data_IF_657013622923
#
_entry.id   IF_657013622923
#
_cell.length_a   1.000
_cell.length_b   1.000
_cell.length_c   1.000
_cell.angle_alpha   90.00
_cell.angle_beta   90.00
_cell.angle_gamma   90.00
#
_symmetry.space_group_name_H-M   'P 1'
#
loop_
_entity.id
_entity.type
_entity.pdbx_description
1 polymer ?
#
# COMPACT_ATOMS: atom_id res chain seq x y z
N UNK A 1 -18.42 4.90 -2.33
CA UNK A 1 -19.28 5.63 -0.92
C UNK A 1 -17.71 4.84 -0.33
N UNK A 2 -17.77 6.15 0.99
CA UNK A 2 -16.94 6.11 2.44
C UNK A 2 -17.67 5.66 3.60
N UNK A 3 -17.52 5.18 4.51
CA UNK A 3 -18.33 4.90 5.68
C UNK A 3 -17.08 4.33 6.89
N UNK A 4 -17.47 5.54 7.93
CA UNK A 4 -16.45 5.63 8.92
C UNK A 4 -17.15 5.12 10.06
N UNK A 5 -16.55 4.19 10.95
CA UNK A 5 -17.45 3.00 11.85
C UNK A 5 -16.64 3.74 13.08
N UNK A 6 -16.51 4.21 14.21
CA UNK A 6 -16.17 4.13 15.37
C UNK A 6 -16.41 2.83 16.25
N UNK A 7 -15.00 2.34 16.66
CA UNK A 7 -14.81 1.59 17.47
C UNK A 7 -14.12 1.80 19.34
N UNK A 8 -14.67 1.34 20.16
CA UNK A 8 -13.60 0.91 21.13
C UNK A 8 -13.49 -0.72 21.65
N UNK A 9 -11.86 -0.17 21.93
CA UNK A 9 -11.20 -1.42 22.40
C UNK A 9 -10.88 -1.55 23.99
N UNK A 10 -10.60 -2.56 24.45
CA UNK A 10 -10.07 -2.51 25.77
C UNK A 10 -8.52 -3.42 24.94
N UNK A 11 -7.58 -3.43 26.37
CA UNK A 11 -6.74 -4.03 26.04
C UNK A 11 -6.86 -4.97 27.44
N UNK A 12 -6.69 -6.38 26.77
CA UNK A 12 -6.87 -7.59 28.00
C UNK A 12 -5.53 -7.73 28.98
N UNK A 13 -5.66 -8.97 29.92
CA UNK A 13 -4.54 -8.45 31.46
C UNK A 13 -3.46 -8.84 30.75
N UNK A 14 -3.33 -9.88 29.22
CA UNK A 14 -2.52 -10.33 28.74
C UNK A 14 -1.82 -9.57 27.70
N UNK A 15 -1.86 -8.12 27.27
CA UNK A 15 -1.66 -7.39 26.23
C UNK A 15 -2.76 -7.50 25.43
N UNK A 16 -3.18 -8.27 25.32
CA UNK A 16 -3.53 -8.30 23.69
C UNK A 16 -5.46 -7.47 23.35
N UNK A 17 -5.35 -6.63 22.70
CA UNK A 17 -6.99 -5.62 22.27
C UNK A 17 -7.63 -6.74 21.23
N UNK A 18 -9.45 -6.24 22.29
CA UNK A 18 -10.23 -7.19 21.67
C UNK A 18 -10.21 -6.15 20.30
N UNK A 19 -11.21 -6.96 19.29
CA UNK A 19 -11.53 -6.86 18.13
C UNK A 19 -12.71 -5.16 17.85
N UNK A 20 -12.93 -4.98 19.14
CA UNK A 20 -13.77 -3.72 19.19
C UNK A 20 -15.19 -3.52 19.31
N UNK A 21 -15.63 -3.06 20.35
CA UNK A 21 -17.36 -2.75 20.27
C UNK A 21 -17.60 -1.09 19.62
N UNK A 22 -18.62 -1.69 18.51
CA UNK A 22 -19.11 -0.67 17.79
C UNK A 22 -19.56 0.69 18.47
N UNK A 23 -19.82 1.79 18.51
CA UNK A 23 -19.78 3.28 18.97
C UNK A 23 -20.89 3.77 18.32
N UNK A 24 -22.21 3.71 19.09
CA UNK A 24 -23.44 4.58 18.24
C UNK A 24 -22.77 6.08 18.12
N UNK A 25 -22.99 6.71 17.12
CA UNK A 25 -22.57 8.20 16.65
C UNK A 25 -23.19 9.29 17.46
N UNK A 26 -24.60 8.90 18.09
CA UNK A 26 -25.11 9.44 19.35
C UNK A 26 -24.18 9.65 20.46
N UNK A 27 -23.72 8.91 20.90
CA UNK A 27 -22.97 8.42 22.12
C UNK A 27 -21.58 8.96 21.76
N UNK A 28 -21.06 8.90 20.86
CA UNK A 28 -19.63 9.90 20.29
C UNK A 28 -20.09 10.99 20.26
N UNK A 29 -21.34 11.43 19.70
CA UNK A 29 -21.52 13.16 19.48
C UNK A 29 -21.37 13.61 21.00
N UNK A 30 -21.75 12.97 22.17
CA UNK A 30 -22.58 13.47 23.05
C UNK A 30 -21.21 13.09 24.12
N UNK A 31 -20.19 12.28 23.66
CA UNK A 31 -18.83 12.21 24.71
C UNK A 31 -19.60 11.14 26.06
N UNK A 32 -20.62 10.84 26.25
CA UNK A 32 -21.22 10.29 27.47
C UNK A 32 -20.49 9.06 27.73
N UNK A 33 -19.73 8.46 28.84
CA UNK A 33 -19.22 7.84 29.29
C UNK A 33 -18.00 7.07 28.35
N UNK A 34 -16.94 7.69 27.48
CA UNK A 34 -16.09 7.42 26.19
C UNK A 34 -14.97 8.19 27.22
N UNK A 35 -14.22 7.59 27.79
CA UNK A 35 -12.89 8.53 28.53
C UNK A 35 -11.71 7.78 27.88
N UNK A 36 -11.57 6.85 26.42
CA UNK A 36 -10.48 7.03 25.85
C UNK A 36 -10.10 7.62 24.68
N UNK A 37 -10.57 8.53 24.16
CA UNK A 37 -10.57 9.99 22.98
C UNK A 37 -9.34 10.31 23.37
N UNK A 38 -8.50 10.15 21.82
CA UNK A 38 -7.32 10.91 21.54
C UNK A 38 -7.92 12.23 21.15
N UNK A 39 -6.46 12.83 21.08
CA UNK A 39 -6.60 14.32 20.17
C UNK A 39 -7.00 14.20 19.09
N UNK A 40 -6.63 13.25 18.13
CA UNK A 40 -6.99 12.64 16.84
C UNK A 40 -8.45 12.26 16.81
N UNK A 41 -8.99 11.31 17.30
CA UNK A 41 -10.22 11.48 18.09
C UNK A 41 -11.42 12.46 17.98
N UNK A 42 -10.47 13.76 18.64
CA UNK A 42 -12.01 14.23 19.05
C UNK A 42 -11.97 15.02 18.27
N UNK A 43 -11.20 15.36 17.15
CA UNK A 43 -11.00 16.36 15.12
C UNK A 43 -11.86 15.44 14.61
N UNK A 44 -12.02 13.97 14.85
CA UNK A 44 -13.21 13.32 14.46
C UNK A 44 -14.37 13.33 14.98
N UNK A 45 -14.57 13.52 16.17
CA UNK A 45 -16.09 13.63 16.83
C UNK A 45 -16.71 14.96 16.54
N UNK A 46 -15.78 16.29 16.43
CA UNK A 46 -16.44 17.58 15.77
C UNK A 46 -17.20 17.63 14.55
N UNK A 47 -16.58 16.78 13.70
CA UNK A 47 -17.15 16.91 12.67
C UNK A 47 -18.42 16.06 12.53
N UNK A 48 -18.88 15.13 13.41
CA UNK A 48 -20.13 15.02 13.76
C UNK A 48 -21.54 16.26 14.01
N UNK A 49 -22.58 15.67 13.18
CA UNK A 49 -23.65 16.53 13.23
C UNK A 49 -25.01 15.86 13.68
N UNK A 50 -25.75 16.56 14.38
CA UNK A 50 -26.99 15.94 14.73
C UNK A 50 -27.88 16.92 13.73
N UNK A 51 -28.68 15.58 13.18
CA UNK A 51 -29.73 15.75 11.65
C UNK A 51 -30.95 15.72 12.64
N UNK A 52 -32.22 16.79 12.63
CA UNK A 52 -33.51 16.12 12.60
C UNK A 52 -34.23 16.44 11.58
N UNK A 53 -34.97 15.30 11.21
CA UNK A 53 -35.77 14.90 10.71
C UNK A 53 -36.98 14.79 10.98
N UNK A 54 -38.09 15.87 10.53
CA UNK A 54 -39.21 15.57 11.38
C UNK A 54 -39.81 14.21 11.90
N UNK A 55 -40.19 13.59 10.95
CA UNK A 55 -40.94 12.30 11.33
C UNK A 55 -40.17 10.91 11.55
N UNK A 56 -39.07 11.89 11.33
CA UNK A 56 -37.77 10.17 11.09
C UNK A 56 -36.76 10.01 12.36
N UNK A 57 -36.89 11.28 13.49
CA UNK A 57 -36.60 11.54 14.97
C UNK A 57 -35.02 12.47 14.34
N UNK A 58 -33.96 11.86 15.50
CA UNK A 58 -32.71 12.78 15.47
C UNK A 58 -32.06 11.60 15.01
N UNK A 59 -31.50 11.80 13.92
CA UNK A 59 -30.36 11.20 13.55
C UNK A 59 -28.73 11.80 13.75
N UNK A 60 -27.54 11.10 13.87
CA UNK A 60 -26.40 11.22 14.22
C UNK A 60 -25.73 10.95 12.93
N UNK A 61 -24.71 11.73 12.07
CA UNK A 61 -23.67 11.39 10.94
C UNK A 61 -22.19 12.36 10.11
N UNK A 62 -21.57 11.68 10.35
CA UNK A 62 -20.55 12.70 9.92
C UNK A 62 -20.76 13.57 8.53
N UNK A 63 -20.29 14.76 8.71
CA UNK A 63 -19.74 15.41 7.55
C UNK A 63 -19.06 15.46 7.35
N UNK A 64 -19.80 14.84 5.97
CA UNK A 64 -18.16 14.15 5.35
C UNK A 64 -17.03 15.58 4.69
N UNK A 65 -17.74 16.61 4.55
CA UNK A 65 -16.18 17.37 4.28
C UNK A 65 -15.31 18.02 5.28
N UNK A 66 -15.88 17.73 6.33
CA UNK A 66 -15.13 18.27 7.66
C UNK A 66 -14.20 16.72 8.61
N UNK A 67 -14.99 16.06 8.10
CA UNK A 67 -14.39 14.61 8.85
C UNK A 67 -13.37 13.87 8.23
N UNK A 68 -13.17 14.00 6.49
CA UNK A 68 -12.27 13.57 5.76
C UNK A 68 -10.76 13.91 5.86
N UNK A 69 -10.93 15.60 6.10
CA UNK A 69 -9.41 15.84 6.78
C UNK A 69 -9.12 15.47 7.68
N UNK A 70 -10.04 15.57 8.85
CA UNK A 70 -9.78 15.20 10.02
C UNK A 70 -9.14 13.94 10.64
N UNK A 71 -9.09 12.86 9.53
CA UNK A 71 -8.96 11.48 9.33
C UNK A 71 -6.96 11.63 8.80
N UNK A 72 -6.80 12.48 8.27
CA UNK A 72 -5.57 12.69 7.93
C UNK A 72 -4.25 12.55 9.16
N UNK A 73 -3.87 11.71 8.82
CA UNK A 73 -2.29 11.23 9.21
C UNK A 73 -2.89 10.25 10.64
N UNK A 74 -4.71 10.10 11.25
CA UNK A 74 -4.62 9.30 12.45
C UNK A 74 -4.07 8.21 12.50
N UNK A 75 -3.54 7.93 13.27
CA UNK A 75 -2.51 6.77 13.64
C UNK A 75 -3.61 5.61 13.92
N UNK A 76 -4.75 5.48 14.07
CA UNK A 76 -5.48 4.44 14.63
C UNK A 76 -6.67 4.23 13.64
N UNK A 77 -6.64 4.00 12.05
CA UNK A 77 -7.71 3.82 11.15
C UNK A 77 -7.37 2.50 10.96
N UNK A 78 -7.91 1.42 10.53
CA UNK A 78 -8.32 0.00 10.08
C UNK A 78 -9.27 0.19 9.09
N UNK A 79 -8.80 -0.77 7.81
CA UNK A 79 -9.67 -1.66 6.98
C UNK A 79 -11.42 -2.32 7.88
N UNK A 80 -12.44 -1.98 7.35
CA UNK A 80 -13.52 -2.59 7.73
C UNK A 80 -13.28 -3.79 7.55
N UNK A 81 -13.03 -4.33 6.50
CA UNK A 81 -13.41 -5.87 6.40
C UNK A 81 -12.19 -6.62 6.68
N UNK A 82 -11.28 -6.45 7.20
CA UNK A 82 -9.69 -7.05 8.20
C UNK A 82 -9.62 -5.68 9.22
N UNK A 83 -10.06 -5.79 10.46
CA UNK A 83 -9.94 -4.28 11.20
C UNK A 83 -8.13 -4.88 12.24
N UNK A 84 -7.36 -5.35 11.53
CA UNK A 84 -5.61 -5.91 11.43
C UNK A 84 -5.19 -5.11 10.17
N UNK A 85 -6.14 -4.73 9.29
CA UNK A 85 -5.27 -4.27 8.56
C UNK A 85 -5.32 -2.66 8.68
N UNK A 86 -3.83 -1.92 8.91
CA UNK A 86 -4.20 -0.21 9.25
C UNK A 86 -4.43 0.29 7.64
N UNK A 87 -4.97 1.21 7.73
CA UNK A 87 -5.20 2.12 6.39
C UNK A 87 -4.81 3.81 6.95
N UNK A 88 -4.00 4.33 5.82
CA UNK A 88 -3.18 5.48 5.80
C UNK A 88 -4.11 6.77 4.89
N UNK A 89 -4.40 7.77 5.62
CA UNK A 89 -4.83 8.96 5.40
C UNK A 89 -4.32 9.75 5.25
N UNK A 90 -3.77 10.32 3.83
CA UNK A 90 -2.78 11.58 3.96
C UNK A 90 -3.50 12.31 3.06
N UNK A 91 -2.43 13.48 3.61
CA UNK A 91 -2.85 15.28 2.60
C UNK A 91 -2.49 14.90 1.38
N UNK A 92 -3.81 15.48 0.14
CA UNK A 92 -3.16 15.53 -0.59
C UNK A 92 -3.37 17.47 -1.15
N UNK A 93 -2.87 17.24 -2.21
CA UNK A 93 -2.58 18.83 -2.88
C UNK A 93 -3.64 18.93 -3.93
N UNK A 94 -4.30 19.77 -4.57
CA UNK A 94 -4.90 20.01 -5.77
C UNK A 94 -3.68 20.29 -7.25
N UNK A 95 -3.45 19.55 -7.95
CA UNK A 95 -2.55 20.04 -9.28
C UNK A 95 -3.12 20.47 -10.16
N UNK A 96 -1.84 20.97 -10.85
CA UNK A 96 -2.35 21.21 -12.83
C UNK A 96 -0.89 20.47 -13.17
N UNK A 97 -1.41 19.81 -14.22
CA UNK A 97 -1.04 19.18 -14.85
C UNK A 97 -0.88 19.74 -16.31
N UNK A 98 0.70 19.94 -16.88
CA UNK A 98 0.85 20.44 -18.43
C UNK A 98 1.59 19.53 -18.85
N UNK A 99 1.42 19.45 -20.16
CA UNK A 99 1.94 18.02 -20.84
C UNK A 99 2.09 18.54 -22.42
N UNK A 100 3.19 18.48 -22.62
CA UNK A 100 3.00 18.21 -24.60
C UNK A 100 2.29 17.24 -25.13
N UNK A 101 1.63 17.62 -26.40
CA UNK A 101 0.84 16.41 -26.81
C UNK A 101 0.96 16.64 -28.36
N UNK A 102 0.39 15.77 -29.20
CA UNK A 102 0.70 15.76 -30.55
C UNK A 102 -0.05 17.08 -31.25
N UNK A 103 -1.27 17.48 -30.31
CA UNK A 103 -2.21 18.65 -30.54
C UNK A 103 -1.75 20.19 -29.82
N UNK A 104 -0.66 19.64 -29.47
CA UNK A 104 -0.51 21.30 -28.66
C UNK A 104 0.27 20.92 -27.36
N UNK A 105 -0.58 21.75 -26.29
CA UNK A 105 -0.05 21.66 -25.00
C UNK A 105 -1.82 21.10 -24.28
N UNK A 106 -1.63 20.47 -23.34
CA UNK A 106 -2.89 19.65 -22.71
C UNK A 106 -2.63 20.64 -21.18
N UNK A 107 -3.20 21.04 -20.42
CA UNK A 107 -3.58 21.71 -19.04
C UNK A 107 -4.54 21.07 -18.55
N UNK A 108 -4.19 20.05 -17.23
CA UNK A 108 -5.38 19.38 -16.60
C UNK A 108 -5.31 19.88 -15.32
N UNK A 109 -6.56 20.09 -14.69
CA UNK A 109 -6.41 20.10 -13.23
C UNK A 109 -6.99 18.64 -12.49
N UNK A 110 -6.15 18.56 -11.66
CA UNK A 110 -6.30 16.77 -10.59
C UNK A 110 -6.10 17.21 -9.12
N UNK A 111 -7.20 16.34 -8.72
CA UNK A 111 -8.33 15.11 -9.20
C UNK A 111 -9.24 16.49 -10.42
N UNK A 112 -10.32 15.73 -11.03
CA UNK A 112 -10.62 16.48 -12.25
C UNK A 112 -12.17 16.60 -11.69
N UNK A 113 -12.74 16.21 -10.84
CA UNK A 113 -13.75 16.54 -10.27
C UNK A 113 -13.67 17.42 -8.87
N UNK A 114 -14.47 18.60 -9.50
CA UNK A 114 -14.10 19.42 -8.06
C UNK A 114 -15.65 19.80 -7.35
N UNK A 115 -16.50 18.80 -7.99
CA UNK A 115 -18.31 19.02 -7.37
C UNK A 115 -18.49 19.39 -5.81
N UNK A 116 -17.28 18.23 -4.93
CA UNK A 116 -17.52 18.20 -3.81
C UNK A 116 -16.44 19.39 -3.18
N UNK A 117 -16.20 19.72 -1.70
CA UNK A 117 -15.28 20.59 -1.48
C UNK A 117 -14.19 19.86 -1.02
N UNK A 118 -13.98 18.48 -1.21
CA UNK A 118 -13.18 17.81 -1.08
C UNK A 118 -13.10 16.31 -1.62
N UNK A 119 -11.85 15.59 -2.00
CA UNK A 119 -11.78 14.86 -2.74
C UNK A 119 -10.99 13.32 -2.45
N UNK A 120 -11.36 12.22 -2.31
CA UNK A 120 -10.56 11.19 -1.61
C UNK A 120 -10.37 10.35 -2.95
N UNK A 121 -8.94 10.12 -2.81
CA UNK A 121 -8.28 9.14 -4.12
C UNK A 121 -7.31 8.38 -3.73
N UNK A 122 -7.62 7.19 -4.08
CA UNK A 122 -7.17 5.75 -3.60
C UNK A 122 -6.36 5.74 -3.88
N UNK A 123 -5.11 5.31 -3.73
CA UNK A 123 -3.37 5.02 -4.18
C UNK A 123 -2.85 3.68 -3.94
N UNK A 124 -3.80 3.05 -2.70
CA UNK A 124 -3.74 1.57 -2.90
C UNK A 124 -5.08 1.35 -1.94
N UNK A 125 -5.23 0.01 -1.77
CA UNK A 125 -6.29 -0.73 -1.15
C UNK A 125 -6.09 -0.34 0.23
N UNK A 126 -5.46 0.50 0.64
CA UNK A 126 -5.02 0.57 2.09
C UNK A 126 -4.25 2.12 2.43
N UNK A 127 -4.44 2.91 1.63
CA UNK A 127 -3.37 4.18 1.56
C UNK A 127 -4.68 5.10 0.85
N UNK A 128 -5.39 6.29 1.08
CA UNK A 128 -6.13 7.30 0.75
C UNK A 128 -5.75 8.54 0.86
N UNK A 129 -5.29 9.38 -0.37
CA UNK A 129 -5.31 10.87 -0.68
C UNK A 129 -6.58 11.76 -0.24
N UNK A 130 -6.52 12.42 0.52
CA UNK A 130 -7.27 13.20 0.72
C UNK A 130 -7.32 14.79 0.63
N UNK A 131 -7.79 15.14 -0.51
CA UNK A 131 -7.54 16.88 -1.04
C UNK A 131 -8.30 17.68 -0.64
N UNK A 132 -8.25 18.60 -0.32
CA UNK A 132 -9.09 19.67 -0.13
C UNK A 132 -9.03 20.95 -1.51
N UNK A 133 -10.41 21.54 -1.48
CA UNK A 133 -10.44 22.51 -2.09
C UNK A 133 -10.61 23.76 -1.95
N UNK A 134 -10.23 25.08 -2.51
CA UNK A 134 -10.50 26.49 -1.57
C UNK A 134 -11.40 27.10 -2.84
N UNK A 135 -12.13 27.74 -3.06
CA UNK A 135 -12.98 28.16 -4.01
C UNK A 135 -12.44 29.00 -5.11
N UNK A 136 -10.55 29.37 -5.02
CA UNK A 136 -10.41 29.00 -6.21
C UNK A 136 -9.66 27.93 -7.07
N UNK A 137 -9.16 27.23 -6.24
CA UNK A 137 -9.31 25.62 -6.66
C UNK A 137 -10.37 25.02 -7.40
N UNK A 138 -11.13 25.46 -7.18
CA UNK A 138 -13.03 25.09 -7.82
C UNK A 138 -13.08 26.23 -9.11
N UNK A 139 -12.75 27.34 -8.77
CA UNK A 139 -12.89 28.22 -10.27
C UNK A 139 -11.68 27.83 -11.29
N UNK A 140 -10.49 27.63 -10.82
CA UNK A 140 -9.57 26.92 -12.07
C UNK A 140 -9.71 25.89 -12.46
N UNK A 141 -10.40 24.86 -11.56
CA UNK A 141 -10.44 23.88 -12.43
C UNK A 141 -12.03 24.05 -13.11
N UNK A 142 -13.21 24.55 -13.26
CA UNK A 142 -14.30 25.24 -14.03
C UNK A 142 -14.02 25.96 -15.07
N UNK A 143 -12.45 26.59 -15.26
CA UNK A 143 -11.77 27.30 -16.61
C UNK A 143 -11.25 26.01 -17.29
N UNK A 144 -10.57 25.23 -16.71
CA UNK A 144 -10.13 24.03 -17.40
C UNK A 144 -11.16 23.28 -17.36
N UNK A 145 -12.03 23.52 -17.05
CA UNK A 145 -12.98 22.22 -17.62
C UNK A 145 -12.38 20.55 -17.13
N UNK A 146 -13.58 19.58 -17.07
CA UNK A 146 -13.50 18.19 -16.42
C UNK A 146 -12.23 17.49 -17.18
N UNK A 147 -12.41 17.78 -18.77
CA UNK A 147 -11.15 16.98 -19.68
C UNK A 147 -10.08 17.78 -19.71
N UNK A 148 -9.55 19.11 -19.21
CA UNK A 148 -8.96 20.13 -19.29
C UNK A 148 -8.98 20.60 -20.51
N UNK A 149 -7.94 21.77 -20.68
CA UNK A 149 -7.70 22.36 -22.33
C UNK A 149 -6.75 22.22 -22.60
N UNK A 150 -6.98 21.98 -24.03
CA UNK A 150 -5.64 21.84 -25.42
C UNK A 150 -5.94 22.93 -26.19
N UNK A 151 -4.45 23.95 -26.08
CA UNK A 151 -4.25 24.67 -26.45
C UNK A 151 -2.44 24.48 -27.47
N UNK A 152 -2.50 25.46 -28.63
CA UNK A 152 -1.37 25.09 -30.21
C UNK A 152 -0.24 25.21 -28.94
N UNK A 153 0.52 24.79 -29.68
CA UNK A 153 2.57 24.83 -29.40
C UNK A 153 2.77 26.31 -29.30
N UNK A 154 2.03 26.86 -29.64
CA UNK A 154 2.33 28.83 -30.36
C UNK A 154 2.35 29.47 -28.76
N UNK A 155 1.10 29.00 -28.43
CA UNK A 155 1.02 29.64 -27.35
C UNK A 155 1.72 29.32 -25.86
N UNK A 156 2.92 28.69 -25.96
CA UNK A 156 3.64 28.37 -24.52
C UNK A 156 3.83 29.10 -24.17
N UNK A 157 4.33 30.34 -24.72
CA UNK A 157 4.78 31.69 -23.73
C UNK A 157 3.42 31.84 -22.92
N UNK A 158 2.36 31.91 -23.38
CA UNK A 158 1.22 32.51 -22.77
C UNK A 158 0.97 31.65 -21.67
N UNK A 159 0.82 30.31 -22.01
CA UNK A 159 0.69 29.19 -21.48
C UNK A 159 1.77 29.21 -19.93
N UNK A 160 2.40 29.36 -19.68
CA UNK A 160 4.08 29.74 -19.24
C UNK A 160 3.46 30.48 -17.63
N UNK A 161 2.92 31.31 -18.46
CA UNK A 161 3.02 32.82 -17.70
C UNK A 161 1.95 32.80 -17.11
N UNK A 162 0.72 32.37 -17.32
CA UNK A 162 -0.77 31.91 -17.23
C UNK A 162 -0.42 30.85 -15.54
N UNK A 163 0.33 29.98 -15.89
CA UNK A 163 0.62 29.17 -15.33
C UNK A 163 1.47 29.69 -13.80
N UNK A 164 2.28 30.21 -14.11
CA UNK A 164 3.32 30.84 -13.07
C UNK A 164 2.54 31.66 -11.75
N UNK A 165 1.49 32.07 -12.45
CA UNK A 165 0.80 32.77 -11.59
C UNK A 165 -0.16 31.70 -10.66
N UNK A 166 -0.42 31.25 -11.42
CA UNK A 166 -1.29 29.62 -10.48
C UNK A 166 -0.41 28.65 -9.70
N UNK A 167 1.28 28.75 -9.68
CA UNK A 167 2.20 28.20 -9.05
C UNK A 167 2.13 28.69 -7.11
N UNK A 168 1.29 30.29 -7.19
CA UNK A 168 1.93 30.70 -5.62
C UNK A 168 0.54 29.64 -4.92
N UNK A 169 -0.24 29.16 -5.14
CA UNK A 169 -1.79 28.78 -4.80
C UNK A 169 -2.40 27.38 -4.81
N UNK A 170 -1.31 26.34 -5.88
CA UNK A 170 -1.16 24.89 -5.72
C UNK A 170 0.00 24.86 -6.66
N UNK A 171 0.26 22.91 -6.26
CA UNK A 171 0.98 22.57 -7.20
C UNK A 171 0.83 22.46 -8.75
N UNK A 172 1.61 22.73 -9.27
CA UNK A 172 1.50 22.56 -10.91
C UNK A 172 2.99 21.71 -11.57
N UNK A 173 2.67 20.63 -11.72
CA UNK A 173 3.47 19.36 -12.78
C UNK A 173 3.46 19.95 -13.94
N UNK A 174 4.63 20.77 -14.51
CA UNK A 174 5.18 21.15 -15.77
C UNK A 174 5.82 20.24 -16.31
N UNK A 175 5.84 19.59 -17.62
CA UNK A 175 6.86 19.16 -18.63
C UNK A 175 7.51 19.80 -19.23
N UNK A 176 7.06 21.22 -18.98
CA UNK A 176 7.52 22.50 -20.22
C UNK A 176 8.96 23.69 -19.29
N UNK A 177 8.68 23.05 -18.07
CA UNK A 177 9.66 23.78 -17.13
C UNK A 177 9.02 24.74 -16.26
N UNK A 178 9.67 25.06 -15.03
CA UNK A 178 8.75 25.71 -13.95
C UNK A 178 8.98 26.01 -12.91
N UNK A 179 10.03 26.91 -12.06
CA UNK A 179 10.84 26.20 -10.52
C UNK A 179 9.58 26.85 -9.87
N UNK A 180 8.68 25.85 -8.98
CA UNK A 180 8.24 25.93 -7.85
C UNK A 180 9.03 26.69 -6.61
N UNK A 181 8.63 27.83 -6.10
CA UNK A 181 9.54 28.42 -5.10
C UNK A 181 9.82 27.49 -3.81
N UNK A 182 10.80 27.61 -3.03
CA UNK A 182 10.45 26.36 -1.64
C UNK A 182 10.29 24.80 -2.01
N UNK A 183 11.05 24.08 -2.86
CA UNK A 183 11.42 22.90 -3.09
C UNK A 183 12.30 22.18 -3.47
N UNK A 184 12.36 20.81 -2.10
CA UNK A 184 13.79 20.53 -2.87
C UNK A 184 13.95 18.90 -3.31
N UNK A 185 14.73 19.70 -4.51
CA UNK A 185 15.14 18.69 -5.61
C UNK A 185 15.42 17.30 -4.42
N UNK A 186 14.64 15.78 -5.05
CA UNK A 186 14.76 14.67 -4.67
C UNK A 186 15.14 13.58 -5.63
N UNK A 187 16.63 12.65 -5.96
CA UNK A 187 16.41 11.35 -6.50
C UNK A 187 14.95 10.68 -6.03
N UNK A 188 14.78 10.33 -7.35
CA UNK A 188 13.72 9.42 -7.86
C UNK A 188 14.44 7.79 -7.71
N UNK A 189 13.88 7.25 -6.43
CA UNK A 189 13.75 5.86 -6.43
C UNK A 189 12.69 5.16 -6.87
N UNK A 190 13.46 4.39 -8.01
CA UNK A 190 13.33 3.49 -9.43
C UNK A 190 12.54 1.81 -9.09
N UNK A 191 12.93 1.38 -7.28
CA UNK A 191 12.79 0.17 -6.97
C UNK A 191 11.40 -0.67 -6.60
N UNK A 192 10.75 -1.56 -7.36
CA UNK A 192 9.23 -1.67 -7.23
C UNK A 192 9.23 -1.84 -5.77
N UNK A 193 7.88 -1.85 -5.21
CA UNK A 193 7.49 -2.43 -3.84
C UNK A 193 6.01 -2.88 -4.29
N UNK A 194 6.41 -4.13 -3.64
CA UNK A 194 5.38 -5.28 -3.29
C UNK A 194 4.56 -5.21 -2.17
N UNK A 195 3.45 -5.11 -2.21
CA UNK A 195 2.43 -4.72 -1.01
C UNK A 195 1.91 -6.40 -0.97
N UNK A 196 1.75 -7.08 0.06
CA UNK A 196 0.74 -8.37 0.30
C UNK A 196 0.07 -8.21 1.65
N UNK A 197 -1.14 -8.18 1.11
CA UNK A 197 -2.26 -8.11 1.65
C UNK A 197 -3.10 -9.35 2.06
N UNK A 198 -3.12 -10.18 3.41
CA UNK A 198 -3.68 -11.58 3.44
C UNK A 198 -5.29 -11.06 3.15
N UNK A 199 -5.70 -11.93 2.72
CA UNK A 199 -7.37 -12.09 2.22
C UNK A 199 -7.75 -13.19 1.81
N UNK A 200 -8.72 -13.73 2.82
CA UNK A 200 -8.70 -15.45 3.28
C UNK A 200 -8.19 -16.26 3.47
N UNK A 201 -7.97 -17.18 2.39
CA UNK A 201 -6.07 -18.11 2.33
C UNK A 201 -5.48 -17.70 2.04
N UNK A 202 -5.53 -16.45 1.13
CA UNK A 202 -4.23 -15.97 -0.05
C UNK A 202 -3.87 -14.45 0.47
N UNK A 203 -3.18 -14.00 -0.89
CA UNK A 203 -3.27 -12.80 -0.59
C UNK A 203 -3.75 -11.74 -2.59
N UNK A 204 -4.13 -10.65 -1.52
CA UNK A 204 -4.16 -9.54 -2.65
C UNK A 204 -2.64 -8.66 -2.46
N UNK A 205 -2.14 -9.01 -3.91
CA UNK A 205 -1.01 -8.59 -4.01
C UNK A 205 -0.79 -7.63 -5.03
N UNK A 206 0.31 -6.34 -4.43
CA UNK A 206 0.00 -5.05 -5.85
C UNK A 206 1.92 -4.34 -5.75
N UNK A 207 1.95 -3.67 -7.16
CA UNK A 207 3.29 -3.79 -7.44
C UNK A 207 2.83 -2.02 -7.31
N UNK A 208 3.80 -1.07 -6.79
CA UNK A 208 4.11 0.24 -7.43
C UNK A 208 5.04 0.77 -6.64
N UNK A 209 5.79 2.01 -7.32
CA UNK A 209 6.85 2.36 -7.10
C UNK A 209 6.90 3.75 -5.91
N UNK A 210 7.91 4.23 -5.06
CA UNK A 210 7.77 5.36 -4.21
C UNK A 210 8.63 5.88 -4.21
N UNK A 211 8.78 6.92 -5.00
CA UNK A 211 9.85 8.20 -5.57
C UNK A 211 10.62 8.71 -4.72
N UNK A 212 9.84 8.83 -3.65
CA UNK A 212 11.04 9.62 -2.35
C UNK A 212 10.81 8.68 -1.58
N UNK A 213 10.96 7.49 -1.79
CA UNK A 213 11.19 6.34 -0.99
C UNK A 213 10.24 5.80 0.21
N UNK A 214 10.27 5.49 1.20
CA UNK A 214 9.11 4.85 2.41
C UNK A 214 8.33 5.86 2.48
N UNK A 215 7.78 6.98 2.58
CA UNK A 215 7.48 7.99 2.56
C UNK A 215 6.69 8.87 1.11
N UNK A 216 5.93 9.21 0.85
CA UNK A 216 5.28 9.94 -0.03
C UNK A 216 4.00 9.00 -0.61
N UNK A 217 3.63 9.59 -2.23
CA UNK A 217 3.00 8.70 -3.03
C UNK A 217 2.89 7.25 -3.38
N UNK A 218 2.30 6.85 -3.55
CA UNK A 218 2.46 5.04 -4.27
C UNK A 218 1.73 5.03 -5.77
N UNK A 219 2.19 4.86 -6.51
CA UNK A 219 2.50 5.24 -8.11
C UNK A 219 2.85 4.00 -8.90
N UNK A 220 2.00 3.65 -10.28
CA UNK A 220 2.29 2.69 -10.77
C UNK A 220 3.21 2.70 -11.53
N UNK A 221 4.22 1.76 -11.53
CA UNK A 221 6.02 1.42 -12.42
C UNK A 221 5.71 1.85 -13.86
N UNK A 222 6.52 2.69 -14.00
CA UNK A 222 6.05 3.06 -15.71
C UNK A 222 4.88 4.04 -16.37
N UNK A 223 3.72 4.40 -15.14
CA UNK A 223 2.62 5.38 -15.73
C UNK A 223 2.76 6.32 -14.92
N UNK A 224 1.60 7.40 -15.39
CA UNK A 224 1.94 8.66 -14.94
C UNK A 224 2.29 9.61 -15.47
N UNK A 225 2.91 10.49 -14.55
CA UNK A 225 4.00 11.51 -14.79
C UNK A 225 5.42 11.11 -14.34
N UNK A 226 6.57 12.13 -15.57
CA UNK A 226 7.80 11.45 -15.17
C UNK A 226 7.78 12.75 -13.65
N UNK A 227 7.81 14.01 -13.65
CA UNK A 227 7.70 15.18 -12.81
C UNK A 227 7.25 14.45 -11.64
N UNK A 228 7.44 14.62 -10.71
CA UNK A 228 6.21 14.40 -9.47
C UNK A 228 6.69 15.35 -8.34
N UNK A 229 5.87 15.99 -7.72
CA UNK A 229 5.92 16.55 -6.70
C UNK A 229 5.06 15.82 -4.92
N UNK A 230 5.66 16.06 -3.82
CA UNK A 230 4.65 15.61 -2.54
C UNK A 230 5.63 16.21 -1.56
N UNK A 231 4.33 16.59 -0.78
CA UNK A 231 4.99 16.76 0.55
C UNK A 231 5.34 15.63 1.31
N UNK A 232 6.35 15.56 2.02
CA UNK A 232 6.79 14.44 2.63
C UNK A 232 7.76 14.72 3.74
N UNK A 233 6.75 14.40 5.26
CA UNK A 233 7.08 14.95 6.09
C UNK A 233 7.80 16.36 6.23
N UNK A 234 6.55 16.90 5.97
CA UNK A 234 6.58 18.46 6.11
C UNK A 234 7.23 19.31 5.20
N UNK A 235 8.02 18.06 4.21
CA UNK A 235 8.87 19.46 3.42
C UNK A 235 8.32 19.03 2.20
N UNK A 236 8.44 20.22 0.96
CA UNK A 236 7.76 19.78 -0.39
C UNK A 236 8.99 19.21 -1.09
N UNK A 237 8.73 18.11 -1.73
CA UNK A 237 10.29 17.19 -2.67
C UNK A 237 9.38 17.40 -4.09
N UNK A 238 10.49 17.34 -4.71
CA UNK A 238 10.21 17.20 -6.42
C UNK A 238 11.56 16.27 -6.54
N UNK A 239 10.82 15.45 -7.63
CA UNK A 239 11.94 14.21 -8.20
C UNK A 239 11.24 13.91 -9.69
N UNK A 240 12.34 13.44 -10.50
CA UNK A 240 11.79 13.54 -12.06
C UNK A 240 12.49 11.68 -11.92
N UNK A 241 10.93 10.52 -12.52
CA UNK A 241 11.17 9.65 -12.63
C UNK A 241 11.71 8.84 -14.10
N UNK A 242 11.97 7.64 -13.57
CA UNK A 242 12.32 6.80 -14.70
C UNK A 242 11.33 5.66 -15.45
N UNK A 243 10.36 6.38 -16.34
CA UNK A 243 9.17 5.19 -16.68
C UNK A 243 10.04 4.09 -16.88
N UNK A 244 10.74 4.51 -18.08
CA UNK A 244 11.63 3.28 -18.96
C UNK A 244 12.06 2.17 -18.03
N UNK A 245 12.99 2.43 -17.10
CA UNK A 245 13.50 2.08 -16.09
C UNK A 245 12.49 1.16 -15.01
N UNK A 246 11.51 2.00 -15.07
CA UNK A 246 10.71 2.09 -13.61
C UNK A 246 9.96 0.36 -14.59
N UNK A 247 9.49 0.60 -15.76
CA UNK A 247 8.38 -0.17 -16.39
C UNK A 247 9.79 -1.85 -16.41
N UNK A 248 11.00 -1.79 -17.02
CA UNK A 248 12.32 -2.39 -16.72
C UNK A 248 12.16 -3.98 -15.52
N UNK A 249 12.06 -2.55 -14.40
CA UNK A 249 12.37 -3.40 -13.23
C UNK A 249 10.77 -3.92 -12.50
N UNK A 250 10.18 -3.39 -12.83
CA UNK A 250 9.22 -4.18 -12.35
C UNK A 250 8.58 -5.38 -13.13
N UNK A 251 8.82 -5.69 -15.19
CA UNK A 251 8.83 -6.44 -15.90
C UNK A 251 9.77 -7.66 -15.43
N UNK A 252 10.66 -7.43 -14.74
CA UNK A 252 12.27 -8.49 -14.06
C UNK A 252 11.59 -9.07 -13.10
N UNK A 253 10.31 -8.44 -12.41
CA UNK A 253 10.01 -8.99 -11.18
C UNK A 253 8.99 -9.56 -11.51
N UNK A 254 7.98 -9.36 -12.21
CA UNK A 254 6.99 -10.58 -12.94
C UNK A 254 7.60 -11.41 -13.40
N UNK A 255 8.38 -11.49 -14.22
CA UNK A 255 9.24 -12.74 -14.93
C UNK A 255 9.89 -13.66 -13.83
N UNK A 256 10.23 -13.07 -12.81
CA UNK A 256 11.26 -13.87 -12.25
C UNK A 256 10.41 -14.14 -10.84
N UNK A 257 9.36 -14.35 -10.98
CA UNK A 257 7.95 -14.44 -10.32
C UNK A 257 6.92 -15.38 -10.90
N UNK A 258 6.81 -16.92 -11.56
CA UNK A 258 5.49 -16.95 -12.08
C UNK A 258 4.71 -17.12 -11.79
N UNK A 259 4.24 -16.96 -10.46
CA UNK A 259 3.31 -16.93 -9.84
C UNK A 259 2.29 -15.60 -10.33
N UNK A 260 2.99 -14.54 -10.41
CA UNK A 260 2.40 -13.19 -11.28
C UNK A 260 2.29 -13.21 -12.25
N UNK A 261 3.53 -13.87 -13.28
CA UNK A 261 2.96 -13.88 -14.68
C UNK A 261 2.19 -14.53 -14.99
N UNK A 262 1.37 -15.81 -14.42
CA UNK A 262 0.73 -16.43 -14.74
C UNK A 262 -0.93 -15.66 -14.51
N UNK A 263 -1.28 -14.57 -13.77
CA UNK A 263 -2.14 -13.65 -13.18
C UNK A 263 -2.59 -13.25 -14.31
N UNK A 264 -3.83 -12.62 -14.74
CA UNK A 264 -4.27 -12.09 -15.93
C UNK A 264 -4.86 -10.70 -15.42
N UNK A 265 -4.55 -10.35 -13.88
CA UNK A 265 -5.24 -8.43 -13.62
C UNK A 265 -4.49 -7.54 -14.43
N UNK A 266 -5.18 -6.37 -14.25
CA UNK A 266 -4.88 -5.40 -14.68
C UNK A 266 -3.83 -4.45 -14.03
N UNK A 267 -3.02 -3.55 -14.13
CA UNK A 267 -2.90 -2.45 -13.18
C UNK A 267 -1.82 -2.98 -12.27
N UNK A 268 -0.95 -4.25 -12.39
CA UNK A 268 0.11 -4.78 -12.00
C UNK A 268 -0.74 -5.14 -10.16
N UNK A 269 -2.06 -5.43 -10.17
CA UNK A 269 -2.70 -6.16 -9.22
C UNK A 269 -3.01 -7.50 -9.36
N UNK A 270 -2.83 -8.08 -8.32
CA UNK A 270 -3.01 -9.69 -8.62
C UNK A 270 -3.67 -10.28 -6.86
N UNK A 271 -4.23 -11.36 -7.53
CA UNK A 271 -5.49 -12.22 -6.30
C UNK A 271 -4.53 -13.85 -6.31
N UNK A 272 -4.16 -14.12 -5.30
CA UNK A 272 -3.66 -15.29 -5.30
C UNK A 272 -4.65 -16.30 -4.15
N UNK A 273 -5.32 -17.35 -4.42
CA UNK A 273 -5.93 -17.95 -3.35
C UNK A 273 -5.59 -19.39 -2.47
N UNK A 274 -4.85 -19.76 -3.89
CA UNK A 274 -4.00 -21.07 -3.18
C UNK A 274 -2.71 -20.60 -2.19
N UNK A 275 -2.38 -21.12 -1.33
CA UNK A 275 -1.62 -21.19 0.02
C UNK A 275 0.10 -21.93 -0.39
N UNK A 276 0.00 -22.81 -1.58
CA UNK A 276 0.96 -23.72 -2.34
C UNK A 276 1.90 -21.62 -3.67
N UNK A 277 0.61 -21.30 -4.03
CA UNK A 277 1.41 -20.29 -4.88
C UNK A 277 1.78 -19.45 -4.44
N UNK A 278 1.19 -18.94 -2.97
CA UNK A 278 1.47 -17.21 -2.20
C UNK A 278 2.70 -17.83 -1.44
N UNK A 279 3.11 -19.36 -1.25
CA UNK A 279 4.27 -19.34 -0.03
C UNK A 279 5.49 -19.42 -1.51
N UNK A 280 5.10 -20.47 -2.80
CA UNK A 280 5.82 -19.60 -4.00
C UNK A 280 6.22 -18.19 -4.23
N UNK A 281 5.52 -17.13 -4.11
CA UNK A 281 5.68 -15.95 -4.27
C UNK A 281 6.43 -15.46 -3.21
N UNK A 282 6.41 -15.58 -2.36
CA UNK A 282 7.05 -15.22 -0.94
C UNK A 282 9.03 -15.88 -1.11
N UNK A 283 9.02 -17.10 -1.52
CA UNK A 283 9.95 -17.55 -1.77
C UNK A 283 11.17 -16.66 -3.04
N UNK A 284 10.12 -16.42 -4.31
CA UNK A 284 10.86 -15.63 -5.56
C UNK A 284 11.01 -14.30 -5.09
N UNK A 285 10.01 -13.56 -4.18
CA UNK A 285 10.46 -12.10 -3.50
C UNK A 285 11.50 -11.81 -3.16
N UNK A 286 11.66 -12.92 -2.11
CA UNK A 286 12.71 -13.00 -0.97
C UNK A 286 14.04 -13.01 -1.56
N UNK A 287 14.05 -13.81 -2.99
CA UNK A 287 15.34 -14.17 -3.61
C UNK A 287 15.42 -12.75 -4.03
N UNK A 288 14.44 -12.15 -4.89
CA UNK A 288 14.20 -10.48 -5.37
C UNK A 288 14.83 -9.30 -4.14
N UNK A 289 14.38 -9.44 -3.30
CA UNK A 289 14.66 -8.69 -2.18
C UNK A 289 16.20 -9.29 -1.29
N UNK A 290 16.72 -10.06 -1.31
CA UNK A 290 18.41 -10.26 -1.03
C UNK A 290 19.43 -9.75 -2.42
N UNK A 291 18.51 -9.38 -3.27
CA UNK A 291 19.39 -8.63 -4.45
C UNK A 291 18.73 -7.27 -4.33
N UNK A 292 18.27 -6.57 -3.61
CA UNK A 292 17.81 -5.54 -3.24
C UNK A 292 16.47 -4.94 -4.59
N UNK A 293 16.12 -5.89 -5.27
CA UNK A 293 15.58 -5.51 -7.15
C UNK A 293 14.17 -5.43 -6.42
N UNK A 294 13.60 -5.57 -5.44
CA UNK A 294 12.44 -5.39 -4.83
C UNK A 294 12.50 -5.09 -3.31
N UNK A 295 11.43 -4.36 -2.75
CA UNK A 295 11.13 -4.29 -1.21
C UNK A 295 9.73 -4.84 -1.52
N UNK A 296 9.26 -5.77 -0.23
CA UNK A 296 7.82 -6.31 -0.12
C UNK A 296 7.35 -5.58 1.51
N UNK A 297 6.01 -5.02 1.59
CA UNK A 297 5.79 -4.74 2.42
C UNK A 297 4.45 -5.15 3.06
N UNK A 298 4.27 -5.54 4.14
CA UNK A 298 3.36 -6.08 4.88
C UNK A 298 2.24 -5.22 5.33
N UNK A 299 1.34 -4.61 5.02
CA UNK A 299 0.12 -3.17 6.20
C UNK A 299 -0.65 -4.11 7.31
N UNK A 300 -0.23 -5.23 7.43
CA UNK A 300 -0.78 -6.04 8.42
C UNK A 300 0.09 -5.67 9.65
N UNK A 301 1.17 -6.08 9.42
CA UNK A 301 2.58 -6.45 10.40
C UNK A 301 2.81 -7.45 10.47
N UNK A 302 2.11 -8.29 10.57
CA UNK A 302 2.29 -10.10 10.32
C UNK A 302 2.60 -10.61 9.50
N UNK A 303 4.23 -11.45 9.71
CA UNK A 303 4.61 -11.54 8.15
C UNK A 303 4.50 -13.03 8.04
N UNK A 304 4.02 -13.95 6.93
CA UNK A 304 4.12 -15.01 6.63
C UNK A 304 6.03 -15.12 6.57
N UNK A 305 7.18 -16.40 6.92
CA UNK A 305 8.30 -15.90 6.43
C UNK A 305 8.36 -17.49 5.95
N UNK A 306 9.05 -17.12 4.68
CA UNK A 306 9.31 -18.34 3.94
C UNK A 306 11.27 -18.86 4.13
N UNK A 307 11.96 -20.09 4.36
CA UNK A 307 12.88 -20.20 4.15
C UNK A 307 13.91 -20.06 2.92
N UNK A 308 14.90 -20.01 2.33
CA UNK A 308 15.56 -20.50 1.77
C UNK A 308 15.42 -21.13 1.07
N UNK A 309 15.50 -21.77 -0.38
CA UNK A 309 14.80 -23.19 -0.93
C UNK A 309 15.84 -24.26 -0.26
N UNK A 310 15.73 -25.32 0.24
CA UNK A 310 17.04 -26.55 0.76
C UNK A 310 16.93 -27.53 -0.06
N UNK A 311 18.21 -27.53 -0.46
CA UNK A 311 18.83 -28.88 -1.40
C UNK A 311 18.91 -30.04 -0.68
N UNK A 312 19.27 -31.02 -1.34
CA UNK A 312 20.03 -32.36 -0.72
C UNK A 312 21.47 -31.95 -0.14
N UNK A 313 21.92 -30.57 -0.33
CA UNK A 313 23.37 -30.34 -0.17
C UNK A 313 23.17 -29.90 1.51
N UNK A 314 22.07 -29.39 1.96
CA UNK A 314 22.44 -29.34 3.44
C UNK A 314 21.76 -30.08 4.17
N UNK A 315 21.59 -31.33 3.63
CA UNK A 315 20.98 -32.61 4.63
C UNK A 315 22.38 -33.51 5.16
N UNK A 316 22.53 -33.66 6.28
CA UNK A 316 23.25 -34.39 7.35
C UNK A 316 23.00 -35.64 7.70
N UNK A 317 23.09 -36.50 7.17
CA UNK A 317 22.76 -38.40 7.16
C UNK A 317 23.75 -38.74 8.18
N UNK A 318 23.24 -39.34 9.35
CA UNK A 318 24.24 -40.34 10.10
C UNK A 318 23.42 -41.72 10.29
N UNK A 319 23.82 -42.46 9.14
CA UNK A 319 23.26 -43.74 9.21
C UNK A 319 24.30 -44.80 10.34
N UNK A 320 23.98 -45.28 11.57
CA UNK A 320 24.61 -46.28 12.40
C UNK A 320 24.16 -47.49 12.23
N UNK A 321 24.68 -48.49 11.55
CA UNK A 321 24.64 -50.41 11.70
C UNK A 321 24.50 -50.48 13.29
N UNK A 322 23.55 -51.03 13.46
CA UNK A 322 24.01 -51.86 14.62
C UNK A 322 22.75 -53.69 14.51
N UNK A 323 23.49 -54.87 15.34
CA UNK A 323 23.08 -56.09 14.75
C UNK A 323 21.54 -55.90 14.48
N UNK A 324 20.82 -56.04 13.26
CA UNK A 324 19.59 -56.24 13.08
C UNK A 324 18.41 -54.89 13.23
N UNK A 325 19.10 -53.69 13.28
CA UNK A 325 18.56 -52.18 13.16
C UNK A 325 19.57 -51.39 12.59
N UNK A 326 19.13 -50.76 11.53
CA UNK A 326 19.77 -49.42 11.02
C UNK A 326 18.99 -47.99 12.22
N UNK A 327 19.79 -47.31 12.41
CA UNK A 327 19.32 -46.18 13.08
C UNK A 327 20.05 -44.90 12.54
N UNK A 328 19.26 -44.66 11.62
CA UNK A 328 18.81 -43.05 10.81
C UNK A 328 18.93 -41.60 11.56
N UNK A 329 19.77 -41.50 11.81
CA UNK A 329 19.65 -39.80 12.39
C UNK A 329 20.29 -38.94 11.42
N UNK A 330 19.44 -37.77 11.31
CA UNK A 330 19.87 -36.99 10.80
C UNK A 330 19.58 -35.29 10.47
N UNK A 331 19.99 -34.57 10.36
CA UNK A 331 19.54 -33.05 10.60
C UNK A 331 19.53 -31.74 9.12
N UNK A 332 18.50 -31.35 9.00
CA UNK A 332 18.79 -30.71 7.59
C UNK A 332 19.40 -28.97 8.33
N UNK A 333 20.31 -28.42 7.82
CA UNK A 333 20.79 -27.15 8.07
C UNK A 333 19.94 -26.10 7.43
N UNK A 334 19.34 -25.57 7.65
CA UNK A 334 18.20 -24.30 6.97
C UNK A 334 18.86 -23.02 6.97
N UNK A 335 19.46 -22.19 8.21
CA UNK A 335 20.26 -21.67 8.30
C UNK A 335 21.46 -21.46 9.50
N UNK A 336 21.99 -20.63 10.14
CA UNK A 336 22.94 -20.71 11.40
C UNK A 336 22.86 -20.92 12.52
N UNK A 337 21.02 -20.29 12.58
CA UNK A 337 19.86 -19.72 13.62
C UNK A 337 19.16 -21.25 14.05
N UNK A 338 18.75 -21.81 12.64
CA UNK A 338 17.41 -23.18 12.50
C UNK A 338 18.31 -24.29 11.83
N UNK A 339 18.36 -25.31 12.30
CA UNK A 339 18.23 -26.53 12.21
C UNK A 339 17.29 -27.95 12.20
N UNK A 340 16.63 -28.35 11.30
CA UNK A 340 15.47 -29.40 11.55
C UNK A 340 15.81 -30.44 11.68
N UNK A 341 15.47 -31.20 12.40
CA UNK A 341 15.57 -32.92 12.77
C UNK A 341 15.15 -33.41 11.81
N UNK A 342 15.54 -34.55 11.35
CA UNK A 342 15.02 -35.85 10.62
C UNK A 342 13.40 -36.26 10.64
N UNK A 343 13.46 -36.75 12.42
CA UNK A 343 12.32 -37.25 12.79
C UNK A 343 11.01 -36.60 12.75
N UNK A 344 11.32 -34.71 12.75
CA UNK A 344 9.93 -33.51 12.58
C UNK A 344 10.07 -33.71 11.08
N UNK A 345 11.21 -33.47 9.94
CA UNK A 345 11.07 -33.30 8.83
C UNK A 345 10.20 -34.41 8.35
N UNK A 346 10.62 -35.94 8.65
CA UNK A 346 9.89 -37.35 8.04
C UNK A 346 8.09 -37.23 8.63
N UNK A 347 8.06 -36.43 9.79
CA UNK A 347 6.49 -36.36 10.31
C UNK A 347 5.46 -35.20 9.56
N UNK A 348 6.73 -33.90 9.44
CA UNK A 348 5.96 -33.46 8.60
C UNK A 348 5.14 -33.32 6.92
N UNK A 349 6.80 -34.33 6.39
CA UNK A 349 6.42 -34.67 5.26
C UNK A 349 5.09 -35.60 4.75
N UNK A 350 4.77 -36.32 5.47
CA UNK A 350 3.64 -37.56 6.15
C UNK A 350 2.79 -36.59 6.47
N UNK A 351 2.63 -35.30 6.87
CA UNK A 351 1.14 -34.80 6.97
C UNK A 351 0.98 -33.85 6.04
N UNK A 352 1.68 -33.17 5.13
CA UNK A 352 1.64 -32.32 4.33
C UNK A 352 2.32 -32.63 2.73
N UNK A 353 1.32 -32.50 1.72
CA UNK A 353 1.24 -32.88 0.05
C UNK A 353 2.00 -31.54 -0.33
N UNK A 354 2.86 -30.88 0.06
CA UNK A 354 3.73 -29.66 -0.52
C UNK A 354 4.85 -29.89 0.09
N UNK A 355 6.25 -28.87 -1.01
CA UNK A 355 7.00 -28.74 -0.67
C UNK A 355 7.48 -27.59 0.47
N UNK A 356 6.16 -26.84 1.09
CA UNK A 356 6.35 -25.95 2.13
C UNK A 356 5.99 -26.49 3.51
N UNK A 357 6.76 -26.86 3.92
CA UNK A 357 6.43 -27.35 5.48
C UNK A 357 6.10 -26.61 6.24
N UNK A 358 5.66 -26.58 6.96
CA UNK A 358 5.22 -25.39 8.13
C UNK A 358 6.00 -25.69 9.59
N UNK A 359 6.94 -24.95 10.05
CA UNK A 359 7.77 -25.14 10.99
C UNK A 359 7.34 -24.09 12.63
N UNK A 360 5.56 -23.71 12.11
CA UNK A 360 5.11 -22.90 13.48
C UNK A 360 5.38 -21.59 13.20
N UNK A 361 4.58 -20.76 13.80
CA UNK A 361 4.17 -18.90 13.91
C UNK A 361 5.08 -18.52 12.69
N UNK A 362 3.71 -19.05 11.86
CA UNK A 362 4.27 -18.56 10.10
C UNK A 362 5.37 -18.85 9.73
N UNK A 363 5.80 -19.17 9.97
CA UNK A 363 7.27 -19.90 9.25
C UNK A 363 6.78 -21.30 8.37
N UNK A 364 8.16 -21.33 7.32
CA UNK A 364 7.84 -22.40 6.54
C UNK A 364 9.19 -22.55 5.85
N UNK A 365 9.25 -23.81 5.47
CA UNK A 365 10.56 -25.00 5.07
C UNK A 365 9.87 -25.03 3.84
N UNK A 366 10.99 -24.21 2.69
CA UNK A 366 11.22 -24.87 1.42
C UNK A 366 11.81 -26.11 0.69
N UNK A 367 11.52 -26.50 0.43
CA UNK A 367 12.14 -27.71 0.15
C UNK A 367 12.40 -28.17 -1.59
N UNK A 368 13.38 -28.15 -2.13
CA UNK A 368 13.38 -28.37 -3.48
C UNK A 368 12.51 -29.58 -3.91
N UNK A 369 12.02 -29.52 -5.36
CA UNK A 369 11.44 -30.57 -5.66
C UNK A 369 11.55 -32.15 -5.75
N UNK A 370 13.19 -31.86 -6.44
CA UNK A 370 14.32 -33.21 -5.87
C UNK A 370 14.66 -33.98 -4.24
N UNK A 371 14.11 -33.12 -3.54
CA UNK A 371 14.96 -33.17 -2.29
C UNK A 371 13.59 -33.57 -1.75
N UNK A 372 11.84 -33.13 -1.71
CA UNK A 372 10.92 -33.76 -1.44
C UNK A 372 10.52 -35.11 -2.01
N UNK A 373 11.03 -35.69 -3.30
CA UNK A 373 10.33 -36.59 -3.60
C UNK A 373 11.81 -37.99 -3.29
N UNK A 374 12.88 -37.38 -2.95
CA UNK A 374 13.71 -38.48 -2.76
C UNK A 374 13.09 -38.87 -0.94
#
# INVERSE_FOLDING_TARGET
>A
RITILPKIQKLSLKGVWTEGRPVALSRLYTGTDIDCLTEPDEAIRSALERRVSGYYGVAYEFNMERVLPALVGHPLLFLESNPRIPVEIVKGEPEVLVRETQGGISIEFQPGSVDTPVAVIQESPTRFRVVQFTEQHRRTARILGETGLTVPASAKSDVLTAIAGLSSQMTVHSAIGGQARDIVEAAADPVPWVHLLPVGSGFRVEMFVKPFGGSGPHLKPGSGMQNVMAEVDGTRLQTRRDLTDETVRARAVENACPTLAAAVEGDRQWYLQDPEECLQLLLDLKTLQDRNDVRVAWPEGEKLRVTREISFESLHLKVRGKTDWFEVSGRLEVDDKLTVDMKLLLELLQQHRTRFLPLGEGQFLALTRDLRKR
#
